data_IF_855214238671
#
_entry.id   IF_855214238671
#
_cell.length_a   1.000
_cell.length_b   1.000
_cell.length_c   1.000
_cell.angle_alpha   90.00
_cell.angle_beta   90.00
_cell.angle_gamma   90.00
#
_symmetry.space_group_name_H-M   'P 1'
#
loop_
_entity.id
_entity.type
_entity.pdbx_description
1 polymer ?
#
# COMPACT_ATOMS: atom_id res chain seq x y z
N UNK A 1 -10.52 32.92 -6.34
CA UNK A 1 -10.06 31.60 -5.19
C UNK A 1 -8.77 31.44 -5.71
N UNK A 2 -7.35 31.14 -4.74
CA UNK A 2 -6.53 30.64 -4.44
C UNK A 2 -6.34 29.42 -5.10
N UNK A 3 -5.87 28.67 -5.88
CA UNK A 3 -5.50 27.36 -5.84
C UNK A 3 -4.41 26.78 -5.45
N UNK A 4 -3.96 25.41 -4.68
CA UNK A 4 -3.12 25.56 -4.16
C UNK A 4 -2.67 24.35 -4.97
N UNK A 5 -1.78 24.23 -5.72
CA UNK A 5 -0.72 22.80 -6.23
C UNK A 5 0.33 22.18 -5.56
N UNK A 6 -0.12 20.91 -4.88
CA UNK A 6 0.91 19.86 -4.51
C UNK A 6 1.48 19.03 -5.43
N UNK A 7 2.72 18.85 -5.70
CA UNK A 7 3.40 17.73 -6.82
C UNK A 7 4.49 17.76 -5.92
N UNK A 8 5.07 16.40 -5.82
CA UNK A 8 6.46 15.87 -5.53
C UNK A 8 7.21 16.38 -6.97
N UNK A 9 6.68 16.43 -7.83
CA UNK A 9 7.92 16.57 -9.07
C UNK A 9 7.98 18.19 -10.19
N UNK A 10 8.22 19.02 -10.02
CA UNK A 10 8.29 20.14 -10.71
C UNK A 10 7.76 20.08 -12.37
N UNK A 11 8.48 18.92 -12.54
CA UNK A 11 8.33 18.64 -14.08
C UNK A 11 6.98 17.75 -14.69
N UNK A 12 6.23 17.04 -13.35
CA UNK A 12 4.62 17.04 -13.75
C UNK A 12 3.72 17.63 -13.66
N UNK A 13 4.24 19.01 -12.79
CA UNK A 13 3.24 20.37 -12.96
C UNK A 13 3.13 20.67 -14.08
N UNK A 14 4.78 21.18 -14.60
CA UNK A 14 4.92 22.03 -15.76
C UNK A 14 4.58 20.87 -17.06
N UNK A 15 4.82 19.51 -17.09
CA UNK A 15 4.11 19.41 -17.90
C UNK A 15 2.59 19.57 -17.83
N UNK A 16 2.17 19.33 -16.84
CA UNK A 16 0.48 18.98 -16.83
C UNK A 16 -0.47 20.56 -16.91
N UNK A 17 0.71 21.35 -16.08
CA UNK A 17 0.03 22.77 -16.31
C UNK A 17 0.07 23.63 -17.48
N UNK A 18 -0.39 23.47 -18.39
CA UNK A 18 0.22 24.48 -20.33
C UNK A 18 -1.14 25.61 -19.81
N UNK A 19 -0.76 26.73 -21.02
CA UNK A 19 -1.60 27.61 -20.74
C UNK A 19 -2.98 27.44 -20.70
N UNK A 20 -3.87 26.59 -22.07
CA UNK A 20 -4.73 26.03 -21.91
C UNK A 20 -5.67 25.56 -20.73
N UNK A 21 -4.59 24.76 -20.19
CA UNK A 21 -5.16 24.22 -18.58
C UNK A 21 -5.05 25.16 -17.45
N UNK A 22 -4.14 26.12 -17.30
CA UNK A 22 -4.32 27.20 -16.61
C UNK A 22 -5.47 27.95 -16.93
N UNK A 23 -5.81 28.41 -18.03
CA UNK A 23 -6.67 29.42 -18.51
C UNK A 23 -8.08 28.44 -18.06
N UNK A 24 -8.14 26.95 -18.14
CA UNK A 24 -9.70 26.58 -17.95
C UNK A 24 -9.90 26.38 -16.36
N UNK A 25 -8.87 26.43 -15.62
CA UNK A 25 -8.48 26.14 -14.33
C UNK A 25 -9.40 27.61 -13.32
N UNK A 26 -8.43 28.91 -14.35
CA UNK A 26 -8.59 30.51 -14.18
C UNK A 26 -9.91 30.78 -14.15
N UNK A 27 -10.62 30.33 -15.11
CA UNK A 27 -12.03 30.96 -15.64
C UNK A 27 -12.82 30.14 -15.06
N UNK A 28 -12.80 28.88 -14.03
CA UNK A 28 -13.85 27.89 -13.57
C UNK A 28 -13.32 27.60 -12.13
N UNK A 29 -12.66 28.36 -11.83
CA UNK A 29 -12.11 28.27 -10.56
C UNK A 29 -12.92 28.70 -9.30
N UNK A 30 -13.98 28.88 -9.23
CA UNK A 30 -15.35 28.47 -8.78
C UNK A 30 -16.10 27.46 -8.59
N UNK A 31 -16.07 27.21 -9.79
CA UNK A 31 -16.42 25.56 -9.77
C UNK A 31 -15.86 24.25 -9.51
N UNK A 32 -14.50 24.53 -9.59
CA UNK A 32 -13.65 23.23 -9.05
C UNK A 32 -13.52 23.30 -7.92
N UNK A 33 -13.38 22.12 -6.90
CA UNK A 33 -13.66 21.83 -5.74
C UNK A 33 -12.15 21.36 -5.15
N UNK A 34 -11.87 20.45 -6.31
CA UNK A 34 -10.91 19.51 -5.87
C UNK A 34 -10.09 18.87 -7.23
N UNK A 35 -8.83 19.10 -7.74
CA UNK A 35 -8.64 17.89 -9.14
C UNK A 35 -7.39 17.14 -8.38
N UNK A 36 -7.31 15.83 -8.38
CA UNK A 36 -6.45 14.98 -8.21
C UNK A 36 -5.88 13.99 -9.22
N UNK A 37 -4.58 13.76 -9.59
CA UNK A 37 -3.74 13.25 -10.56
C UNK A 37 -3.23 11.92 -9.65
N UNK A 38 -3.51 10.60 -9.97
CA UNK A 38 -2.82 9.78 -9.22
C UNK A 38 -2.68 8.44 -9.85
N UNK A 39 -1.15 8.11 -10.14
CA UNK A 39 -0.88 7.07 -10.60
C UNK A 39 -1.34 5.77 -9.86
N UNK A 40 -0.43 6.09 -8.40
CA UNK A 40 -0.54 4.83 -7.33
C UNK A 40 -1.68 4.80 -6.62
N UNK A 41 -3.31 5.64 -6.83
CA UNK A 41 -3.66 5.71 -6.04
C UNK A 41 -4.54 4.06 -5.29
N UNK A 42 -4.51 3.95 -4.17
CA UNK A 42 -4.70 2.66 -3.60
C UNK A 42 -6.43 2.49 -2.76
N UNK A 43 -7.32 3.73 -3.20
CA UNK A 43 -8.43 3.92 -2.48
C UNK A 43 -8.21 4.88 -1.26
N UNK A 44 -9.08 4.55 -0.58
CA UNK A 44 -9.51 5.91 0.63
C UNK A 44 -8.25 5.26 1.36
N UNK A 45 -7.26 5.88 2.41
CA UNK A 45 -6.92 5.43 3.09
C UNK A 45 -7.67 5.18 4.62
N UNK A 46 -8.02 4.04 4.26
CA UNK A 46 -8.73 3.23 5.59
C UNK A 46 -7.70 3.65 6.69
N UNK A 47 -8.53 4.35 7.82
CA UNK A 47 -8.09 4.89 9.23
C UNK A 47 -8.01 3.47 9.71
N UNK A 48 -6.63 2.96 10.40
CA UNK A 48 -6.16 1.82 10.84
C UNK A 48 -6.85 1.16 11.94
N UNK A 49 -8.04 0.37 11.35
CA UNK A 49 -9.07 -0.30 12.38
C UNK A 49 -8.98 -1.62 12.39
N UNK A 50 -9.11 -2.35 11.54
CA UNK A 50 -9.36 -3.68 11.11
C UNK A 50 -7.88 -3.69 10.29
N UNK A 51 -7.18 -4.69 11.18
CA UNK A 51 -6.37 -5.69 10.52
C UNK A 51 -5.31 -4.78 8.86
N UNK A 52 -4.40 -4.71 9.64
CA UNK A 52 -3.07 -4.22 8.21
C UNK A 52 -2.89 -5.17 7.08
N UNK A 53 -3.74 -4.99 5.79
CA UNK A 53 -3.61 -6.10 5.05
C UNK A 53 -2.54 -6.75 4.57
N UNK A 54 -2.43 -7.82 4.75
CA UNK A 54 -0.73 -8.79 4.53
C UNK A 54 -0.40 -8.56 2.71
N UNK A 55 -1.16 -7.85 2.02
CA UNK A 55 -1.25 -7.75 0.42
C UNK A 55 -1.01 -6.09 0.50
N UNK A 56 0.13 -5.70 -0.61
CA UNK A 56 0.34 -4.56 -0.31
C UNK A 56 -1.53 -4.34 -1.67
N UNK A 57 -1.83 -2.58 -1.61
CA UNK A 57 -2.79 -2.84 -2.04
C UNK A 57 -2.83 -2.27 -3.61
N UNK A 58 -3.73 -2.45 -4.15
CA UNK A 58 -3.68 -2.56 -5.72
C UNK A 58 -3.82 -1.03 -6.20
N UNK A 59 -2.68 -0.92 -6.89
CA UNK A 59 -2.23 1.02 -7.24
C UNK A 59 -3.10 1.06 -8.73
N UNK A 60 -4.11 1.70 -8.87
CA UNK A 60 -4.65 1.98 -9.98
C UNK A 60 -4.16 3.53 -10.11
N UNK A 61 -4.03 3.78 -11.47
CA UNK A 61 -4.15 5.02 -12.75
C UNK A 61 -5.86 5.68 -12.36
N UNK A 62 -5.84 6.67 -11.41
CA UNK A 62 -7.18 7.26 -11.57
C UNK A 62 -6.63 8.40 -11.40
N UNK A 63 -8.04 9.36 -12.40
CA UNK A 63 -8.00 10.98 -12.52
C UNK A 63 -9.27 11.50 -11.47
N UNK A 64 -9.02 12.11 -10.34
CA UNK A 64 -10.36 12.33 -9.88
C UNK A 64 -10.91 13.84 -10.35
N UNK A 65 -12.07 14.09 -10.64
CA UNK A 65 -12.34 15.12 -10.58
C UNK A 65 -13.67 16.03 -9.82
N UNK A 66 -13.36 16.78 -8.42
CA UNK A 66 -14.70 17.11 -7.85
C UNK A 66 -15.16 18.43 -8.25
N UNK A 67 -16.46 18.75 -8.97
CA UNK A 67 -16.76 19.66 -9.15
C UNK A 67 -18.36 20.03 -8.28
N UNK A 68 -18.23 21.54 -7.64
CA UNK A 68 -19.18 21.80 -7.37
C UNK A 68 -20.67 22.34 -8.24
N UNK A 69 -21.66 21.65 -8.28
CA UNK A 69 -22.41 21.72 -9.15
C UNK A 69 -23.26 22.49 -8.25
N UNK A 70 -24.09 23.84 -8.74
CA UNK A 70 -25.05 24.82 -7.70
C UNK A 70 -26.22 24.08 -8.16
N UNK A 71 -26.59 24.41 -7.07
CA UNK A 71 -28.18 24.27 -6.76
C UNK A 71 -28.82 22.92 -5.89
N UNK A 72 -27.67 22.34 -5.29
CA UNK A 72 -27.98 21.16 -4.25
C UNK A 72 -29.51 20.05 -4.52
N UNK A 73 -29.09 20.14 -5.84
CA UNK A 73 -30.55 19.45 -6.74
C UNK A 73 -31.46 19.84 -7.59
N UNK A 74 -31.75 21.40 -7.49
CA UNK A 74 -31.94 21.98 -8.15
C UNK A 74 -31.44 22.62 -9.09
N UNK A 75 -30.83 21.97 -9.69
CA UNK A 75 -30.00 21.95 -10.94
C UNK A 75 -30.93 22.35 -12.45
N UNK A 76 -30.72 23.50 -12.66
CA UNK A 76 -31.64 24.26 -14.27
C UNK A 76 -30.26 24.00 -15.56
N UNK A 77 -31.43 23.20 -16.74
CA UNK A 77 -30.49 23.10 -17.79
C UNK A 77 -29.54 24.20 -18.42
N UNK A 78 -29.60 25.67 -17.88
CA UNK A 78 -28.52 26.48 -17.39
C UNK A 78 -27.27 26.36 -17.29
N UNK A 79 -27.36 25.70 -16.08
CA UNK A 79 -26.30 25.43 -14.85
C UNK A 79 -25.51 24.38 -15.68
N UNK A 80 -26.03 23.21 -16.12
CA UNK A 80 -25.87 21.93 -17.06
C UNK A 80 -24.55 22.90 -18.47
N UNK A 81 -25.37 23.50 -19.07
CA UNK A 81 -24.32 24.18 -20.05
C UNK A 81 -22.99 24.77 -19.23
N UNK A 82 -23.16 25.35 -18.30
CA UNK A 82 -21.92 25.96 -17.48
C UNK A 82 -20.66 24.89 -16.94
N UNK A 83 -21.32 23.79 -16.69
CA UNK A 83 -20.28 22.30 -16.58
C UNK A 83 -19.76 21.60 -18.03
N UNK A 84 -20.13 21.87 -18.68
CA UNK A 84 -19.75 21.29 -19.96
C UNK A 84 -18.45 21.46 -20.98
N UNK A 85 -17.87 23.13 -20.33
CA UNK A 85 -16.30 23.31 -20.40
C UNK A 85 -15.26 22.77 -19.66
N UNK A 86 -16.37 22.15 -18.13
CA UNK A 86 -15.37 21.49 -17.44
C UNK A 86 -15.15 19.78 -17.69
N UNK A 87 -16.46 19.49 -18.81
CA UNK A 87 -16.20 17.98 -19.21
C UNK A 87 -14.96 18.54 -20.27
N UNK A 88 -14.96 19.16 -21.10
CA UNK A 88 -13.83 19.30 -22.13
C UNK A 88 -12.04 19.31 -21.66
N UNK A 89 -12.31 20.56 -20.53
CA UNK A 89 -10.92 20.20 -19.65
C UNK A 89 -10.77 18.86 -18.80
N UNK A 90 -11.45 17.86 -19.14
CA UNK A 90 -11.23 16.48 -18.40
C UNK A 90 -10.43 15.86 -19.76
N UNK A 91 -11.19 15.70 -20.53
CA UNK A 91 -10.41 14.74 -21.49
C UNK A 91 -9.42 15.55 -22.20
N UNK A 92 -9.41 16.83 -22.19
CA UNK A 92 -8.29 17.56 -22.38
C UNK A 92 -7.17 17.00 -21.44
N UNK A 93 -6.96 16.98 -19.76
CA UNK A 93 -6.58 16.12 -19.04
C UNK A 93 -5.56 15.44 -19.57
N UNK A 94 -6.46 14.09 -19.69
CA UNK A 94 -6.67 12.40 -20.02
C UNK A 94 -5.51 12.62 -21.37
N UNK A 95 -6.03 13.44 -22.26
CA UNK A 95 -4.78 13.98 -23.60
C UNK A 95 -3.17 14.15 -22.80
N UNK A 96 -3.34 15.04 -22.29
CA UNK A 96 -2.28 15.60 -21.66
C UNK A 96 -1.62 14.47 -20.56
N UNK A 97 -2.07 14.13 -19.83
CA UNK A 97 -1.41 12.65 -19.15
C UNK A 97 -0.96 12.04 -19.55
N UNK A 98 -1.42 11.29 -20.74
CA UNK A 98 -1.10 10.09 -21.74
C UNK A 98 0.15 10.91 -22.53
N UNK A 99 0.55 11.97 -22.77
CA UNK A 99 1.68 12.46 -23.45
C UNK A 99 3.00 12.72 -22.67
N UNK A 100 2.16 12.71 -21.24
CA UNK A 100 3.67 13.55 -20.32
C UNK A 100 4.19 12.08 -20.27
N UNK A 101 5.88 12.25 -20.19
CA UNK A 101 6.62 11.78 -20.34
C UNK A 101 7.53 11.94 -19.24
N UNK A 102 7.97 11.39 -18.21
CA UNK A 102 9.32 11.90 -17.04
C UNK A 102 10.30 12.20 -18.06
N UNK A 103 11.30 12.76 -17.20
CA UNK A 103 12.91 12.43 -18.11
C UNK A 103 13.46 11.26 -17.25
N UNK A 104 14.13 10.95 -17.44
CA UNK A 104 15.18 9.86 -16.65
C UNK A 104 15.27 9.58 -14.97
N UNK A 105 15.84 11.06 -14.95
CA UNK A 105 16.15 11.48 -13.36
C UNK A 105 14.51 11.50 -12.79
N UNK A 106 13.82 11.85 -13.17
CA UNK A 106 12.33 11.74 -12.58
C UNK A 106 11.85 10.70 -12.21
N UNK A 107 12.08 10.22 -13.59
CA UNK A 107 11.53 8.52 -13.31
C UNK A 107 12.14 7.51 -12.09
N UNK A 108 13.75 7.92 -11.95
CA UNK A 108 14.37 6.73 -10.67
C UNK A 108 13.98 8.09 -9.75
N UNK A 109 13.79 8.72 -9.50
CA UNK A 109 12.91 10.08 -8.28
C UNK A 109 11.48 8.72 -7.95
N UNK A 110 11.20 8.51 -8.66
CA UNK A 110 9.28 7.54 -8.64
C UNK A 110 9.75 6.29 -7.98
N UNK A 111 10.54 5.72 -9.03
CA UNK A 111 10.95 4.22 -8.85
C UNK A 111 11.54 4.24 -7.45
N UNK A 112 12.38 5.04 -6.99
CA UNK A 112 13.22 4.74 -5.26
C UNK A 112 11.93 5.25 -4.41
N UNK A 113 11.22 6.53 -4.78
CA UNK A 113 10.09 6.53 -3.50
C UNK A 113 8.99 5.37 -3.92
N UNK A 114 8.69 4.91 -4.34
CA UNK A 114 7.88 3.58 -5.11
C UNK A 114 8.36 2.19 -4.33
N UNK A 115 9.91 2.05 -4.61
CA UNK A 115 10.86 0.85 -3.46
C UNK A 115 10.99 1.51 -1.81
N UNK A 116 10.92 2.65 -1.83
CA UNK A 116 10.96 3.15 -0.12
C UNK A 116 9.65 3.05 0.75
N UNK A 117 8.24 3.14 -0.48
CA UNK A 117 7.10 3.11 0.15
C UNK A 117 6.65 1.88 0.61
N UNK A 118 7.20 0.43 -0.52
CA UNK A 118 7.23 -1.05 -0.45
C UNK A 118 7.92 -1.28 0.98
N UNK A 119 9.16 -0.89 0.58
CA UNK A 119 10.26 -0.91 2.02
C UNK A 119 9.21 -0.96 3.14
N UNK A 120 8.76 0.39 3.53
CA UNK A 120 8.07 0.60 4.78
C UNK A 120 7.20 -0.11 5.30
N UNK A 121 6.20 -0.20 4.06
CA UNK A 121 5.00 -1.58 4.06
C UNK A 121 5.21 -2.93 4.62
N UNK A 122 7.17 -3.28 4.38
CA UNK A 122 7.64 -4.52 4.41
C UNK A 122 7.93 -4.59 5.54
N UNK A 123 8.48 -3.13 6.47
CA UNK A 123 9.12 -3.46 7.88
C UNK A 123 8.35 -3.37 8.61
N UNK A 124 6.49 -2.54 8.42
CA UNK A 124 5.31 -2.61 8.90
C UNK A 124 4.85 -4.01 9.25
N UNK A 125 4.72 -4.41 7.82
CA UNK A 125 4.22 -5.97 8.19
C UNK A 125 5.14 -7.33 8.16
N UNK A 126 6.38 -6.93 8.75
CA UNK A 126 7.13 -8.25 9.12
C UNK A 126 6.53 -8.53 10.61
N UNK A 127 6.48 -7.78 11.24
CA UNK A 127 6.40 -7.97 12.89
C UNK A 127 5.08 -8.68 12.62
N UNK A 128 4.01 -8.32 12.27
CA UNK A 128 2.85 -9.38 12.37
C UNK A 128 2.77 -10.69 11.62
N UNK A 129 3.89 -10.90 10.33
CA UNK A 129 4.53 -12.21 9.74
C UNK A 129 4.73 -12.91 10.39
N UNK A 130 5.94 -12.32 11.09
CA UNK A 130 6.82 -13.00 11.95
C UNK A 130 5.47 -13.58 13.28
N UNK A 131 4.87 -13.07 13.56
CA UNK A 131 3.61 -13.23 15.11
C UNK A 131 2.98 -14.80 14.33
N UNK A 132 2.28 -13.88 13.06
CA UNK A 132 1.22 -15.02 12.54
C UNK A 132 2.02 -16.45 12.07
N UNK A 133 3.16 -15.96 11.68
CA UNK A 133 3.99 -17.34 11.32
C UNK A 133 4.39 -18.37 12.76
N UNK A 134 5.04 -17.55 13.49
CA UNK A 134 4.40 -18.13 15.42
C UNK A 134 3.70 -18.62 16.26
N UNK A 135 2.41 -17.99 15.54
CA UNK A 135 1.34 -18.34 16.21
C UNK A 135 1.04 -19.83 15.27
N UNK A 136 1.09 -19.98 14.03
CA UNK A 136 0.67 -20.82 12.82
C UNK A 136 2.09 -22.58 13.31
N UNK A 137 2.83 -21.86 14.32
CA UNK A 137 4.33 -22.84 14.79
C UNK A 137 3.62 -23.51 15.38
N UNK A 138 3.22 -22.91 17.05
CA UNK A 138 3.05 -23.14 18.09
C UNK A 138 0.96 -24.12 18.08
N UNK A 139 0.18 -23.50 17.32
CA UNK A 139 -1.13 -24.46 16.64
C UNK A 139 -0.76 -25.50 16.43
N UNK A 140 0.33 -25.61 15.27
CA UNK A 140 0.67 -27.02 15.10
C UNK A 140 1.32 -28.24 16.19
N UNK A 141 2.16 -27.32 16.75
CA UNK A 141 3.20 -27.99 17.98
C UNK A 141 1.97 -28.38 19.06
N UNK A 142 1.00 -27.21 19.46
CA UNK A 142 -0.01 -27.43 20.43
C UNK A 142 -1.03 -28.87 19.81
N UNK A 143 -1.35 -29.04 18.25
CA UNK A 143 -1.55 -29.91 18.15
C UNK A 143 -1.28 -31.39 17.67
N UNK A 144 -0.16 -31.43 17.87
CA UNK A 144 0.67 -32.65 17.60
C UNK A 144 0.75 -33.01 19.11
N UNK A 145 1.22 -32.23 20.44
CA UNK A 145 1.19 -32.57 21.21
C UNK A 145 -0.38 -33.16 22.04
N UNK A 146 -1.10 -32.71 21.63
CA UNK A 146 -2.74 -33.39 21.90
C UNK A 146 -3.22 -34.47 21.32
N UNK A 147 -2.60 -34.93 19.81
CA UNK A 147 -2.66 -35.94 18.92
C UNK A 147 -1.34 -37.09 20.24
N UNK A 148 -0.37 -36.42 20.34
CA UNK A 148 0.02 -37.81 21.14
C UNK A 148 -0.37 -38.52 23.25
N UNK A 149 -1.06 -37.30 23.05
CA UNK A 149 -1.79 -37.44 24.54
C UNK A 149 -3.13 -38.25 24.17
N UNK A 150 -3.53 -38.56 23.26
CA UNK A 150 -4.83 -39.11 23.01
C UNK A 150 -4.45 -39.95 22.28
N UNK A 151 -3.37 -40.60 22.11
CA UNK A 151 -3.10 -42.43 21.63
C UNK A 151 -2.95 -43.39 22.79
N UNK A 152 -3.82 -43.75 22.46
CA UNK A 152 -4.32 -44.82 23.04
C UNK A 152 -3.47 -46.06 24.05
N UNK A 153 -2.25 -46.30 23.12
CA UNK A 153 -1.41 -47.36 23.02
C UNK A 153 -0.17 -46.95 24.05
N UNK A 154 -0.03 -47.22 25.02
CA UNK A 154 0.89 -46.82 25.97
C UNK A 154 2.49 -46.83 25.64
N UNK A 155 2.69 -48.38 25.20
CA UNK A 155 3.88 -47.97 24.04
C UNK A 155 3.98 -47.31 23.01
N UNK A 156 3.31 -46.85 22.39
CA UNK A 156 3.44 -46.05 20.92
C UNK A 156 3.58 -44.34 21.77
N UNK A 157 3.23 -43.90 22.82
CA UNK A 157 2.61 -42.86 23.70
C UNK A 157 4.82 -42.94 23.81
N UNK A 158 5.27 -43.73 24.79
CA UNK A 158 6.60 -43.97 25.16
C UNK A 158 7.43 -43.30 23.83
N UNK A 159 7.11 -43.88 22.49
CA UNK A 159 8.29 -43.71 21.64
C UNK A 159 7.71 -42.44 20.91
N UNK A 160 6.63 -42.46 20.75
CA UNK A 160 6.73 -40.54 20.35
C UNK A 160 7.19 -39.45 21.05
N UNK A 161 6.90 -39.91 22.28
CA UNK A 161 7.27 -38.44 23.63
C UNK A 161 8.98 -38.65 23.13
N UNK A 162 9.80 -39.83 23.40
CA UNK A 162 11.30 -39.91 23.47
C UNK A 162 11.98 -39.25 22.37
N UNK A 163 11.27 -39.70 20.97
CA UNK A 163 11.42 -39.29 19.87
C UNK A 163 11.34 -37.47 19.28
N UNK A 164 10.18 -37.32 20.18
CA UNK A 164 10.16 -35.40 20.25
C UNK A 164 10.84 -34.99 21.23
N UNK A 165 11.38 -35.72 22.21
CA UNK A 165 12.27 -34.74 22.73
C UNK A 165 13.76 -34.80 22.69
N UNK A 166 14.14 -36.04 21.99
CA UNK A 166 15.35 -36.43 21.45
C UNK A 166 15.41 -34.84 20.16
N UNK A 167 14.50 -35.10 19.04
CA UNK A 167 14.15 -34.10 18.12
C UNK A 167 14.41 -32.17 18.66
N UNK A 168 13.88 -32.07 20.02
CA UNK A 168 13.56 -30.65 20.68
C UNK A 168 15.46 -30.46 21.18
N UNK A 169 15.89 -31.60 22.04
CA UNK A 169 17.40 -31.35 22.34
C UNK A 169 18.41 -30.77 21.33
N UNK A 170 18.50 -31.69 19.92
CA UNK A 170 18.79 -31.50 19.15
C UNK A 170 18.61 -30.42 18.28
N UNK A 171 17.69 -29.39 18.56
CA UNK A 171 17.12 -28.19 17.69
C UNK A 171 17.70 -27.44 18.70
N UNK A 172 17.89 -27.64 20.33
CA UNK A 172 18.34 -26.49 21.10
C UNK A 172 19.86 -26.53 21.26
N UNK A 173 20.35 -27.73 20.91
CA UNK A 173 22.42 -28.05 20.93
C UNK A 173 22.29 -27.04 19.97
N UNK A 174 22.05 -27.41 18.30
CA UNK A 174 22.29 -26.46 17.50
C UNK A 174 22.20 -25.14 17.63
N UNK A 175 20.86 -24.72 18.27
CA UNK A 175 20.60 -23.04 18.54
C UNK A 175 21.83 -22.79 19.60
N UNK A 176 22.09 -23.36 20.39
CA UNK A 176 23.46 -23.40 21.07
C UNK A 176 24.84 -22.96 20.75
N UNK A 177 25.04 -24.01 20.19
CA UNK A 177 26.18 -23.64 19.17
C UNK A 177 26.20 -22.43 18.10
N UNK A 178 25.02 -22.34 17.71
CA UNK A 178 25.06 -21.19 16.40
C UNK A 178 25.25 -20.10 17.75
N UNK A 179 24.89 -19.42 18.82
CA UNK A 179 24.79 -18.39 19.68
C UNK A 179 26.44 -18.37 20.11
N UNK A 180 26.98 -19.36 20.67
CA UNK A 180 28.64 -19.93 21.00
C UNK A 180 29.33 -19.20 19.78
N UNK A 181 29.01 -19.90 18.70
CA UNK A 181 30.08 -19.15 17.16
C UNK A 181 29.72 -17.88 17.10
N UNK A 182 28.38 -17.22 17.22
CA UNK A 182 28.27 -15.83 17.10
C UNK A 182 29.42 -14.85 18.10
N UNK A 183 29.11 -14.80 19.45
CA UNK A 183 29.62 -14.36 20.27
C UNK A 183 31.56 -14.63 20.04
N UNK A 184 32.09 -15.63 19.51
CA UNK A 184 33.40 -16.10 19.25
C UNK A 184 33.64 -14.87 17.76
N UNK A 185 32.69 -14.55 17.17
CA UNK A 185 33.21 -14.01 15.54
C UNK A 185 32.88 -12.38 16.41
N UNK A 186 32.56 -11.83 16.99
CA UNK A 186 32.02 -10.55 17.66
C UNK A 186 33.21 -10.12 18.71
N UNK A 187 34.13 -10.96 18.93
CA UNK A 187 35.25 -10.47 20.29
C UNK A 187 36.66 -10.47 18.80
#
# INVERSE_FOLDING_TARGET
RTCLTFCEMGEVTDGVMDNKMVHYITNHADKIESIHFSDQFSGPKIMQEEGQPLKLPETKKTLLFTFNVPGMGNTSPKDMDALLPLMNMVIYSIDKVKKLRLNREGKQKADKNRARVEENFLKQTHAQRQEAAQTRREEKKRAEKERIMNEEDPERQRRLEEAAQRREQKKIEKKQMKMKQIKVKAM
#
